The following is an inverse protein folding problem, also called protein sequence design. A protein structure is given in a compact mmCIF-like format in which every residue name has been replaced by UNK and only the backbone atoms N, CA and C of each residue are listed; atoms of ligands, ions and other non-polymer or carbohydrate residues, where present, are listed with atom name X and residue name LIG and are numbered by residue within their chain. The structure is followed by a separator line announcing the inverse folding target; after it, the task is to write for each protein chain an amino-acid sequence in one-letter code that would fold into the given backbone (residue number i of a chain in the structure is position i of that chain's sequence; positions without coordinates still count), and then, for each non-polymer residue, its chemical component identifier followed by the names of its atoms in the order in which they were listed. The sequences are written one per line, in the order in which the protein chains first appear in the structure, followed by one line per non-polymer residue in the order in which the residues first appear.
data_IF_595121782417
#
_entry.id   IF_595121782417
#
_cell.length_a   1.000
_cell.length_b   1.000
_cell.length_c   1.000
_cell.angle_alpha   90.00
_cell.angle_beta   90.00
_cell.angle_gamma   90.00
#
_symmetry.space_group_name_H-M   'P 1'
#
loop_
_entity.id
_entity.type
_entity.pdbx_description
1 polymer ?
#
# COMPACT_ATOMS: atom_id res chain seq x y z
N UNK A 1 23.07 -32.79 6.69
CA UNK A 1 22.36 -31.02 7.18
C UNK A 1 23.19 -30.68 8.56
N UNK A 2 23.91 -29.25 7.86
CA UNK A 2 24.25 -28.39 9.10
C UNK A 2 23.30 -27.39 9.73
N UNK A 3 23.38 -27.72 11.33
CA UNK A 3 23.20 -26.43 11.95
C UNK A 3 23.39 -25.40 12.34
N UNK A 4 22.47 -24.44 12.18
CA UNK A 4 23.70 -23.26 12.25
C UNK A 4 24.42 -22.23 13.21
N UNK A 5 25.20 -22.14 13.93
CA UNK A 5 26.20 -21.73 14.68
C UNK A 5 25.53 -20.78 15.64
N UNK A 6 25.22 -20.66 16.26
CA UNK A 6 24.44 -19.13 17.29
C UNK A 6 25.63 -17.80 16.81
N UNK A 7 26.84 -17.84 16.26
CA UNK A 7 27.19 -16.92 15.70
C UNK A 7 26.49 -16.26 14.33
N UNK A 8 26.04 -17.31 13.13
CA UNK A 8 25.44 -17.25 12.17
C UNK A 8 23.90 -16.77 12.23
N UNK A 9 23.40 -17.33 13.68
CA UNK A 9 21.98 -16.86 13.56
C UNK A 9 21.82 -15.35 14.58
N UNK A 10 22.98 -14.98 14.93
CA UNK A 10 23.09 -13.28 15.45
C UNK A 10 23.62 -12.64 13.85
N UNK A 11 24.19 -12.84 13.20
CA UNK A 11 24.76 -12.20 12.04
C UNK A 11 23.37 -12.00 10.98
N UNK A 12 22.68 -13.27 11.11
CA UNK A 12 21.10 -13.27 10.04
C UNK A 12 20.56 -12.04 11.09
N UNK A 13 20.11 -12.22 12.00
CA UNK A 13 18.95 -11.50 12.42
C UNK A 13 19.54 -9.77 12.99
N UNK A 14 20.95 -9.48 12.39
CA UNK A 14 21.32 -8.19 12.57
C UNK A 14 21.48 -7.89 11.34
N UNK A 15 21.60 -8.73 10.00
CA UNK A 15 20.91 -8.40 8.59
C UNK A 15 19.49 -7.60 8.24
N UNK A 16 18.48 -8.92 9.41
CA UNK A 16 17.04 -8.85 9.33
C UNK A 16 16.46 -7.62 9.94
N UNK A 17 17.14 -7.03 10.83
CA UNK A 17 16.92 -5.55 11.52
C UNK A 17 17.75 -4.51 10.21
N UNK A 18 18.82 -4.76 10.29
CA UNK A 18 19.03 -3.61 9.10
C UNK A 18 18.33 -3.22 7.94
N UNK A 19 17.79 -4.71 7.41
CA UNK A 19 16.74 -4.43 6.26
C UNK A 19 15.81 -3.87 6.59
N UNK A 20 15.12 -4.14 7.64
CA UNK A 20 13.80 -3.56 8.19
C UNK A 20 13.91 -2.17 8.33
N UNK A 21 15.25 -1.77 9.33
CA UNK A 21 15.29 -0.14 9.40
C UNK A 21 15.12 0.67 7.65
N UNK A 22 16.02 0.18 7.07
CA UNK A 22 16.19 0.65 5.43
C UNK A 22 14.92 0.57 5.12
N UNK A 23 14.11 -0.57 5.18
CA UNK A 23 12.64 -0.31 4.35
C UNK A 23 11.43 0.19 4.78
N UNK A 24 11.89 0.28 6.37
CA UNK A 24 11.28 1.69 7.32
C UNK A 24 11.31 3.11 6.47
N UNK A 25 12.88 3.37 6.19
CA UNK A 25 13.07 5.17 5.79
C UNK A 25 12.79 4.64 4.64
N UNK A 26 12.44 4.12 3.18
CA UNK A 26 12.00 3.96 1.73
C UNK A 26 10.62 4.03 2.05
N UNK A 27 10.03 3.35 2.99
CA UNK A 27 7.99 3.54 3.52
C UNK A 27 8.15 4.97 3.88
N UNK A 28 9.05 5.26 4.45
CA UNK A 28 8.89 6.81 5.13
C UNK A 28 8.58 7.98 3.51
N UNK A 29 9.47 8.16 2.99
CA UNK A 29 9.72 8.63 1.84
C UNK A 29 8.97 8.29 1.26
N UNK A 30 8.03 7.11 0.34
CA UNK A 30 7.79 6.81 -0.47
C UNK A 30 6.21 7.76 -0.81
N UNK A 31 6.42 8.17 -1.90
CA UNK A 31 4.58 8.51 -2.31
C UNK A 31 3.51 7.50 -3.03
N UNK A 32 4.40 6.69 -3.56
CA UNK A 32 3.58 5.76 -4.05
C UNK A 32 4.15 4.75 -3.74
N UNK A 33 3.00 3.72 -3.80
CA UNK A 33 3.64 2.26 -3.50
C UNK A 33 2.66 0.80 -4.45
N UNK A 34 3.32 -0.15 -5.05
CA UNK A 34 2.93 -0.86 -6.18
C UNK A 34 2.16 -2.33 -5.41
N UNK A 35 1.24 -2.46 -5.58
CA UNK A 35 0.54 -3.56 -4.80
C UNK A 35 0.34 -4.63 -6.31
N UNK A 36 1.15 -5.77 -6.34
CA UNK A 36 1.59 -6.17 -7.20
C UNK A 36 -0.11 -7.14 -7.91
N UNK A 37 -0.80 -7.53 -8.50
CA UNK A 37 -1.77 -7.81 -9.11
C UNK A 37 -1.48 -9.33 -9.82
N UNK A 38 -1.84 -10.76 -9.16
CA UNK A 38 -1.55 -11.75 -9.98
C UNK A 38 -2.30 -11.82 -10.90
N UNK A 39 -2.13 -12.40 -12.07
CA UNK A 39 -2.76 -12.40 -13.73
C UNK A 39 -3.37 -11.56 -14.68
N UNK A 40 -2.96 -10.15 -14.29
CA UNK A 40 -3.18 -9.15 -15.19
C UNK A 40 -1.74 -8.37 -15.21
N UNK A 41 -0.64 -8.37 -15.18
CA UNK A 41 0.68 -7.85 -14.56
C UNK A 41 0.93 -6.52 -14.69
N UNK A 42 -0.48 -5.76 -14.09
CA UNK A 42 -0.95 -4.45 -14.13
C UNK A 42 -1.29 -3.82 -12.26
N UNK A 43 -0.33 -3.65 -11.71
CA UNK A 43 -0.24 -3.53 -10.10
C UNK A 43 -1.64 -2.17 -9.67
N UNK A 44 -2.05 -2.99 -8.11
CA UNK A 44 -2.71 -1.21 -7.80
C UNK A 44 -1.78 -0.09 -7.44
N UNK A 45 -2.02 1.03 -7.09
CA UNK A 45 -1.27 2.21 -6.80
C UNK A 45 -1.82 2.26 -5.16
N UNK A 46 -1.23 2.57 -4.25
CA UNK A 46 -1.37 3.44 -3.03
C UNK A 46 -0.44 4.61 -3.03
N UNK A 47 -1.03 5.24 -3.62
CA UNK A 47 -0.70 7.03 -3.53
C UNK A 47 -1.16 7.92 -2.46
N UNK A 48 0.19 8.36 -1.73
CA UNK A 48 0.25 9.63 -0.72
C UNK A 48 -0.51 10.93 -0.82
N UNK A 49 -1.39 11.06 -0.10
CA UNK A 49 -2.41 11.94 -0.51
C UNK A 49 -2.03 13.39 -0.68
N UNK A 50 -1.97 14.23 -1.05
CA UNK A 50 -1.30 15.65 -0.94
C UNK A 50 -2.12 16.20 0.20
N UNK A 51 -1.45 16.83 1.13
CA UNK A 51 -2.22 17.48 1.98
C UNK A 51 -2.46 17.21 3.63
N UNK A 52 -2.49 15.58 3.32
CA UNK A 52 -2.37 14.66 4.28
C UNK A 52 -1.05 13.58 4.53
N UNK A 53 -0.37 13.71 4.99
CA UNK A 53 1.48 13.36 5.35
C UNK A 53 0.88 11.49 5.48
N UNK A 54 -0.23 11.36 6.39
CA UNK A 54 -0.33 10.29 7.07
C UNK A 54 -1.58 9.42 6.29
N UNK A 55 -2.29 9.68 4.84
CA UNK A 55 -3.51 9.43 4.12
C UNK A 55 -3.39 8.68 2.76
N UNK A 56 -3.17 7.54 2.41
CA UNK A 56 -2.95 6.82 1.12
C UNK A 56 -4.28 6.60 0.61
N UNK A 57 -4.35 6.76 -1.13
CA UNK A 57 -5.84 5.98 -1.59
C UNK A 57 -5.16 4.98 -2.18
N UNK A 58 -6.02 4.27 -2.26
CA UNK A 58 -5.81 2.90 -3.10
C UNK A 58 -6.35 3.36 -4.93
N UNK A 59 -5.38 3.52 -5.76
CA UNK A 59 -6.03 3.48 -7.32
C UNK A 59 -5.66 1.98 -7.82
N UNK A 60 -6.23 2.02 -8.84
CA UNK A 60 -6.61 1.29 -10.10
C UNK A 60 -5.42 2.21 -11.53
N UNK A 61 -4.88 1.55 -12.42
CA UNK A 61 -4.35 2.04 -13.73
C UNK A 61 -5.25 3.28 -14.19
N UNK A 62 -6.60 3.30 -13.93
CA UNK A 62 -7.70 4.26 -14.94
C UNK A 62 -7.79 5.49 -13.91
N UNK A 63 -7.08 5.40 -12.64
CA UNK A 63 -7.12 6.51 -11.57
C UNK A 63 -8.09 6.74 -10.94
N UNK A 64 -8.88 5.54 -10.67
CA UNK A 64 -10.18 5.70 -10.00
C UNK A 64 -9.55 5.01 -8.61
N UNK A 65 -10.49 5.83 -8.00
CA UNK A 65 -10.06 5.28 -6.13
C UNK A 65 -11.10 5.03 -5.44
N UNK A 66 -10.20 3.57 -4.56
CA UNK A 66 -11.40 2.79 -3.99
C UNK A 66 -12.29 3.69 -2.92
N UNK A 67 -13.43 3.35 -2.77
CA UNK A 67 -13.94 4.27 -1.99
C UNK A 67 -15.09 3.17 -0.86
N UNK A 68 -14.58 3.22 0.15
CA UNK A 68 -15.22 2.00 1.45
C UNK A 68 -16.65 1.78 1.12
N UNK A 69 -17.74 2.20 0.35
CA UNK A 69 -18.88 1.79 0.32
C UNK A 69 -19.51 1.93 -0.97
N UNK A 70 -18.71 2.18 -1.94
CA UNK A 70 -18.88 2.20 -3.53
C UNK A 70 -18.45 1.76 -4.51
N UNK A 71 -17.04 1.18 -3.80
CA UNK A 71 -15.79 0.42 -4.91
C UNK A 71 -15.23 1.38 -5.72
N UNK A 72 -14.82 1.17 -6.85
CA UNK A 72 -14.50 2.05 -7.88
C UNK A 72 -14.89 3.18 -8.34
N UNK A 73 -14.45 4.41 -7.74
CA UNK A 73 -14.84 5.57 -7.95
C UNK A 73 -13.50 6.60 -8.80
N UNK A 74 -14.21 7.27 -9.54
CA UNK A 74 -13.66 8.98 -10.27
C UNK A 74 -13.39 9.85 -9.24
N UNK A 75 -12.37 10.76 -8.74
CA UNK A 75 -12.33 11.55 -8.38
C UNK A 75 -13.69 12.81 -8.96
N UNK A 76 -13.54 13.23 -10.31
CA UNK A 76 -14.25 13.99 -10.80
C UNK A 76 -15.87 14.14 -11.01
N UNK A 77 -16.08 12.42 -10.40
CA UNK A 77 -17.71 11.93 -10.72
C UNK A 77 -18.45 12.22 -9.61
N UNK A 78 -17.82 12.41 -8.38
CA UNK A 78 -18.50 12.26 -6.95
C UNK A 78 -17.60 12.82 -5.51
N UNK A 79 -17.01 13.25 -5.69
CA UNK A 79 -16.07 14.13 -4.46
C UNK A 79 -16.01 15.76 -5.04
N UNK A 80 -17.48 16.46 -4.54
CA UNK A 80 -17.23 17.70 -4.52
C UNK A 80 -16.63 18.18 -3.38
N UNK A 81 -17.05 17.65 -2.08
CA UNK A 81 -16.68 18.25 -0.56
C UNK A 81 -15.54 16.97 -0.01
N UNK A 82 -15.15 17.90 1.04
CA UNK A 82 -13.82 16.99 1.78
C UNK A 82 -14.22 16.20 2.47
N UNK A 83 -15.21 15.85 2.91
CA UNK A 83 -15.59 14.85 3.94
C UNK A 83 -15.47 13.53 3.08
N UNK A 84 -16.10 13.81 1.89
CA UNK A 84 -16.20 12.68 0.48
C UNK A 84 -15.02 12.28 0.47
N UNK A 85 -14.11 13.27 0.25
CA UNK A 85 -12.70 12.37 -0.27
C UNK A 85 -11.72 11.35 1.12
N UNK A 86 -12.35 11.66 2.52
CA UNK A 86 -11.92 10.79 3.33
C UNK A 86 -12.04 9.38 3.17
N UNK A 87 -13.31 9.40 2.27
CA UNK A 87 -14.38 8.06 2.52
C UNK A 87 -12.95 7.01 1.48
N UNK A 88 -11.91 7.69 0.88
CA UNK A 88 -11.18 7.55 -0.14
C UNK A 88 -10.25 7.33 0.52
N UNK A 89 -9.76 7.77 1.71
CA UNK A 89 -8.18 8.15 2.52
C UNK A 89 -8.35 7.27 3.31
N UNK A 90 -6.99 6.48 3.52
CA UNK A 90 -6.69 5.30 4.53
C UNK A 90 -5.17 5.68 5.15
N UNK A 91 -5.07 5.16 6.42
CA UNK A 91 -3.84 5.02 6.87
C UNK A 91 -2.82 3.85 6.32
N UNK A 92 -1.86 4.20 5.90
CA UNK A 92 -0.92 2.75 5.86
C UNK A 92 -1.13 1.37 6.14
N UNK A 93 -1.66 1.48 7.46
CA UNK A 93 -1.94 0.24 8.07
C UNK A 93 -3.66 -0.41 7.74
N UNK A 94 -4.35 0.74 7.28
CA UNK A 94 -5.71 0.40 6.53
C UNK A 94 -5.57 0.02 4.87
N UNK A 95 -4.85 0.73 4.58
CA UNK A 95 -4.89 0.68 2.89
C UNK A 95 -3.83 -0.63 2.51
N UNK A 96 -2.59 -1.04 2.86
CA UNK A 96 -1.97 -2.25 2.35
C UNK A 96 -2.60 -3.29 2.39
N UNK A 97 -3.48 -4.00 3.59
CA UNK A 97 -4.01 -5.10 3.92
C UNK A 97 -5.28 -4.88 2.52
N UNK A 98 -5.54 -3.74 2.50
CA UNK A 98 -6.91 -3.71 1.60
C UNK A 98 -6.65 -4.08 0.05
N UNK A 99 -5.68 -3.07 -0.31
CA UNK A 99 -4.87 -3.21 -1.29
C UNK A 99 -4.58 -4.69 -1.81
N UNK A 100 -4.07 -5.40 -1.13
CA UNK A 100 -3.59 -6.39 -1.16
C UNK A 100 -4.94 -7.79 -1.02
N UNK A 101 -5.75 -7.40 -0.62
CA UNK A 101 -7.26 -8.07 -1.02
C UNK A 101 -7.57 -8.13 -2.07
N UNK A 102 -7.52 -6.63 -2.65
CA UNK A 102 -8.63 -6.32 -3.78
C UNK A 102 -7.81 -6.58 -5.28
N UNK A 103 -6.08 -6.84 -5.00
CA UNK A 103 -5.82 -7.36 -5.69
C UNK A 103 -5.20 -8.92 -6.13
N UNK A 104 -5.80 -9.61 -5.08
CA UNK A 104 -6.03 -10.94 -5.18
C UNK A 104 -7.24 -11.51 -5.69
N UNK A 105 -8.84 -10.88 -4.78
CA UNK A 105 -10.22 -10.40 -5.43
C UNK A 105 -10.25 -10.41 -7.03
N UNK A 106 -9.59 -9.68 -7.80
CA UNK A 106 -9.59 -9.40 -8.71
C UNK A 106 -10.79 -8.14 -8.97
N UNK A 107 -10.99 -6.59 -8.46
CA UNK A 107 -11.43 -6.08 -7.99
C UNK A 107 -11.93 -5.74 -9.47
N UNK A 108 -13.36 -6.32 -10.24
CA UNK A 108 -13.69 -5.81 -11.25
C UNK A 108 -14.62 -4.43 -10.79
#
# INVERSE_FOLDING_TARGET
MTTPTTTELLADLERARSIAVALEQQLALATVLEIPRPGTGIPLQLRRSHGHTDRWAICDREGRRWHREHGWVYESQGIRDEAQRDDTRYTLDEALPLAQQLAKDGAE
#
